data_IF_431851660972
#
_entry.id   IF_431851660972
#
_cell.length_a   1.000
_cell.length_b   1.000
_cell.length_c   1.000
_cell.angle_alpha   90.00
_cell.angle_beta   90.00
_cell.angle_gamma   90.00
#
_symmetry.space_group_name_H-M   'P 1'
#
loop_
_entity.id
_entity.type
_entity.pdbx_description
1 polymer ?
#
# COMPACT_ATOMS: atom_id res chain seq x y z
N UNK A 1 -52.33 33.23 -37.44
CA UNK A 1 -52.88 33.39 -36.19
C UNK A 1 -51.20 32.86 -35.57
N UNK A 2 -49.96 34.05 -35.22
CA UNK A 2 -49.11 33.54 -34.71
C UNK A 2 -49.37 33.35 -32.94
N UNK A 3 -48.73 32.21 -33.17
CA UNK A 3 -48.61 30.76 -31.88
C UNK A 3 -47.86 31.47 -30.47
N UNK A 4 -47.72 32.22 -29.74
CA UNK A 4 -47.52 33.07 -28.67
C UNK A 4 -47.20 31.29 -27.93
N UNK A 5 -45.27 30.89 -27.86
CA UNK A 5 -45.19 30.22 -27.17
C UNK A 5 -44.90 30.69 -25.78
N UNK A 6 -45.26 30.55 -24.42
CA UNK A 6 -44.95 30.68 -23.40
C UNK A 6 -43.61 30.66 -23.04
N UNK A 7 -42.45 31.85 -23.16
CA UNK A 7 -41.29 31.99 -22.59
C UNK A 7 -41.18 31.37 -21.38
N UNK A 8 -41.89 31.08 -20.29
CA UNK A 8 -41.83 30.66 -18.62
C UNK A 8 -41.55 29.05 -19.04
N UNK A 9 -41.91 28.53 -19.88
CA UNK A 9 -42.00 26.94 -20.09
C UNK A 9 -40.47 26.84 -20.83
N UNK A 10 -40.12 27.90 -21.80
CA UNK A 10 -39.00 27.16 -22.48
C UNK A 10 -37.58 27.56 -21.36
N UNK A 11 -37.93 28.45 -20.85
CA UNK A 11 -37.10 28.98 -19.88
C UNK A 11 -36.54 28.22 -18.76
N UNK A 12 -37.59 27.14 -18.11
CA UNK A 12 -37.63 26.23 -17.08
C UNK A 12 -37.22 24.81 -17.80
N UNK A 13 -37.01 24.91 -19.11
CA UNK A 13 -36.73 23.64 -20.09
C UNK A 13 -34.82 23.83 -20.43
N UNK A 14 -34.61 24.81 -20.58
CA UNK A 14 -32.73 25.37 -20.52
C UNK A 14 -32.70 25.26 -19.16
N UNK A 15 -33.19 25.68 -18.33
CA UNK A 15 -32.65 25.49 -16.78
C UNK A 15 -32.44 24.27 -16.35
N UNK A 16 -33.04 22.91 -16.59
CA UNK A 16 -33.30 21.84 -16.81
C UNK A 16 -32.05 21.46 -17.37
N UNK A 17 -31.78 21.45 -18.88
CA UNK A 17 -31.03 20.74 -19.44
C UNK A 17 -29.43 21.57 -19.16
N UNK A 18 -29.36 22.76 -18.69
CA UNK A 18 -28.14 23.40 -17.96
C UNK A 18 -28.00 22.39 -16.76
N UNK A 19 -28.76 22.55 -16.16
CA UNK A 19 -28.56 21.76 -14.35
C UNK A 19 -28.18 20.12 -14.64
N UNK A 20 -29.05 19.52 -15.86
CA UNK A 20 -28.25 18.01 -16.20
C UNK A 20 -26.98 18.12 -17.10
N UNK A 21 -26.50 18.88 -17.94
CA UNK A 21 -25.32 19.43 -18.50
C UNK A 21 -24.46 19.14 -17.50
N UNK A 22 -24.39 20.36 -16.40
CA UNK A 22 -23.21 20.80 -15.13
C UNK A 22 -23.35 19.04 -14.24
N UNK A 23 -24.30 18.31 -14.24
CA UNK A 23 -24.38 17.20 -13.28
C UNK A 23 -23.48 16.29 -14.14
N UNK A 24 -23.89 16.10 -15.34
CA UNK A 24 -22.91 15.56 -16.01
C UNK A 24 -21.10 15.71 -16.10
N UNK A 25 -21.14 17.09 -16.61
CA UNK A 25 -19.59 17.33 -16.60
C UNK A 25 -19.18 17.03 -15.00
N UNK A 26 -19.70 17.54 -14.38
CA UNK A 26 -18.83 16.91 -12.35
C UNK A 26 -18.84 15.14 -12.89
N UNK A 27 -19.80 14.80 -13.25
CA UNK A 27 -19.23 13.52 -13.21
C UNK A 27 -18.42 12.77 -13.63
N UNK A 28 -18.29 13.58 -15.19
CA UNK A 28 -16.87 13.17 -16.34
C UNK A 28 -15.92 13.93 -15.69
N UNK A 29 -15.62 14.39 -15.05
CA UNK A 29 -14.34 15.77 -13.96
C UNK A 29 -13.83 14.23 -12.96
N UNK A 30 -15.18 13.70 -12.20
CA UNK A 30 -15.12 12.56 -11.12
C UNK A 30 -14.03 11.44 -11.96
N UNK A 31 -14.78 10.90 -12.63
CA UNK A 31 -14.06 9.58 -13.53
C UNK A 31 -12.81 9.78 -14.08
N UNK A 32 -12.61 11.06 -14.82
CA UNK A 32 -11.49 11.23 -15.53
C UNK A 32 -10.18 11.70 -13.84
N UNK A 33 -10.56 11.71 -12.71
CA UNK A 33 -9.74 12.39 -11.67
C UNK A 33 -9.65 10.87 -10.78
N UNK A 34 -10.52 10.00 -11.03
CA UNK A 34 -10.36 8.54 -10.74
C UNK A 34 -9.39 7.53 -11.57
N UNK A 35 -9.88 8.08 -13.07
CA UNK A 35 -8.71 7.71 -14.26
C UNK A 35 -7.37 7.68 -14.02
N UNK A 36 -7.24 9.48 -13.86
CA UNK A 36 -5.70 9.31 -13.52
C UNK A 36 -4.74 9.14 -12.47
N UNK A 37 -5.44 9.17 -11.33
CA UNK A 37 -5.34 8.54 -10.48
C UNK A 37 -4.94 6.87 -10.38
N UNK A 38 -5.94 6.01 -11.07
CA UNK A 38 -5.54 4.96 -11.16
C UNK A 38 -4.50 4.95 -12.48
N UNK A 39 -4.07 5.77 -13.15
CA UNK A 39 -3.08 5.71 -14.07
C UNK A 39 -1.59 5.82 -13.99
N UNK A 40 -1.61 6.87 -12.49
CA UNK A 40 -0.64 7.29 -11.86
C UNK A 40 -0.06 6.13 -11.01
N UNK A 41 -0.73 5.52 -10.32
CA UNK A 41 -0.32 4.82 -9.08
C UNK A 41 -0.08 3.52 -10.14
N UNK A 42 -0.45 3.12 -11.34
CA UNK A 42 0.03 1.89 -12.09
C UNK A 42 1.37 2.28 -12.56
N UNK A 43 1.51 3.05 -13.11
CA UNK A 43 2.77 3.90 -14.03
C UNK A 43 3.89 3.99 -13.00
N UNK A 44 3.62 4.17 -11.50
CA UNK A 44 4.67 4.82 -10.34
C UNK A 44 4.85 2.83 -10.28
N UNK A 45 3.88 1.81 -9.91
CA UNK A 45 4.30 0.80 -9.58
C UNK A 45 5.11 -0.19 -10.48
N UNK A 46 4.86 0.44 -11.88
CA UNK A 46 5.29 -0.28 -13.20
C UNK A 46 7.24 -0.10 -13.25
N UNK A 47 7.00 1.99 -12.52
CA UNK A 47 8.43 2.56 -12.55
C UNK A 47 9.29 1.52 -11.35
N UNK A 48 8.46 1.38 -10.45
CA UNK A 48 8.90 0.58 -9.44
C UNK A 48 9.69 -0.52 -9.24
N UNK A 49 9.07 -1.72 -10.03
CA UNK A 49 9.34 -2.89 -10.23
C UNK A 49 10.50 -2.46 -11.29
N UNK A 50 10.69 -1.89 -12.89
CA UNK A 50 11.49 -1.71 -13.25
C UNK A 50 12.80 -1.74 -12.72
N UNK A 51 12.94 -0.63 -11.53
CA UNK A 51 13.99 0.06 -11.17
C UNK A 51 14.56 -1.10 -9.73
N UNK A 52 13.36 -2.07 -9.42
CA UNK A 52 13.88 -3.34 -8.50
C UNK A 52 14.74 -4.42 -9.82
N UNK A 53 14.16 -4.55 -11.16
CA UNK A 53 14.56 -5.74 -11.72
C UNK A 53 15.98 -5.00 -12.15
N UNK A 54 16.41 -3.69 -12.26
CA UNK A 54 17.60 -2.69 -12.91
C UNK A 54 18.72 -2.84 -11.64
N UNK A 55 17.97 -2.96 -10.26
CA UNK A 55 18.93 -3.33 -9.09
C UNK A 55 19.21 -4.36 -9.05
N UNK A 56 18.83 -5.70 -9.41
CA UNK A 56 19.19 -6.94 -8.98
C UNK A 56 20.48 -7.38 -10.08
N UNK A 57 20.14 -6.85 -11.50
CA UNK A 57 21.10 -6.66 -12.21
C UNK A 57 22.50 -6.47 -12.24
N UNK A 58 22.37 -4.99 -11.80
CA UNK A 58 23.85 -4.45 -10.79
C UNK A 58 24.19 -5.27 -10.02
N UNK A 59 23.79 -5.80 -8.73
CA UNK A 59 24.21 -6.70 -7.59
C UNK A 59 25.00 -7.91 -8.62
N UNK A 60 24.17 -8.65 -9.37
CA UNK A 60 24.75 -9.91 -9.98
C UNK A 60 25.83 -9.47 -11.04
N UNK A 61 26.06 -8.54 -11.50
CA UNK A 61 27.40 -7.72 -11.83
C UNK A 61 28.73 -7.61 -11.32
N UNK A 62 28.29 -6.96 -10.48
CA UNK A 62 29.22 -6.51 -9.22
C UNK A 62 30.19 -8.08 -8.48
N UNK A 63 29.39 -9.18 -8.08
CA UNK A 63 30.36 -9.74 -7.88
C UNK A 63 30.75 -11.17 -9.09
N UNK A 64 32.17 -10.44 -9.59
CA UNK A 64 32.86 -11.40 -10.32
C UNK A 64 32.27 -13.34 -10.05
N UNK A 65 32.34 -13.96 -11.63
CA UNK A 65 31.56 -14.76 -11.54
C UNK A 65 32.22 -15.83 -10.36
N UNK A 66 31.55 -16.04 -9.58
CA UNK A 66 32.26 -17.56 -8.87
C UNK A 66 32.33 -18.54 -9.40
N UNK A 67 33.36 -19.31 -9.33
CA UNK A 67 33.61 -20.48 -10.64
C UNK A 67 33.25 -21.59 -10.16
N UNK A 68 31.78 -21.99 -9.75
CA UNK A 68 30.85 -22.60 -9.38
C UNK A 68 29.20 -22.20 -9.74
N UNK A 69 29.03 -21.48 -9.95
CA UNK A 69 27.36 -21.17 -9.87
C UNK A 69 26.77 -21.03 -11.09
N UNK A 70 25.80 -21.67 -11.62
CA UNK A 70 24.99 -22.31 -12.60
C UNK A 70 25.71 -22.93 -13.81
N UNK A 71 25.75 -24.21 -13.73
CA UNK A 71 26.16 -24.78 -15.26
C UNK A 71 25.17 -24.51 -16.43
N UNK A 72 26.43 -24.69 -17.34
CA UNK A 72 26.22 -24.02 -18.37
C UNK A 72 24.64 -24.93 -19.01
N UNK A 73 24.03 -26.20 -18.52
CA UNK A 73 22.93 -27.10 -18.60
C UNK A 73 21.66 -25.82 -17.91
N UNK A 74 21.92 -25.66 -16.65
CA UNK A 74 20.71 -24.64 -16.00
C UNK A 74 20.81 -23.84 -16.63
N UNK A 75 21.75 -22.94 -17.51
CA UNK A 75 21.65 -21.93 -18.65
C UNK A 75 21.05 -21.88 -20.13
N UNK A 76 21.37 -23.42 -20.58
CA UNK A 76 20.31 -24.28 -21.68
C UNK A 76 19.19 -24.26 -20.97
N UNK A 77 18.42 -24.56 -20.02
CA UNK A 77 17.22 -24.91 -20.22
C UNK A 77 16.58 -23.70 -19.54
N UNK A 78 17.08 -22.74 -19.03
CA UNK A 78 16.34 -21.40 -19.29
C UNK A 78 16.67 -20.62 -21.00
N UNK A 79 17.39 -20.71 -21.59
CA UNK A 79 17.66 -20.68 -22.92
C UNK A 79 15.99 -21.51 -24.03
N UNK A 80 15.91 -22.43 -23.41
CA UNK A 80 14.93 -23.46 -24.24
C UNK A 80 13.79 -23.07 -23.31
N UNK A 81 13.34 -22.63 -22.12
CA UNK A 81 11.89 -22.13 -21.81
C UNK A 81 12.12 -20.22 -22.20
N UNK A 82 13.15 -19.86 -22.39
CA UNK A 82 12.90 -17.92 -23.37
C UNK A 82 12.32 -18.68 -24.77
N UNK A 83 12.49 -19.44 -25.35
CA UNK A 83 11.65 -19.69 -26.26
C UNK A 83 10.39 -20.39 -26.72
N UNK A 84 9.74 -19.68 -25.42
CA UNK A 84 8.74 -19.75 -25.49
C UNK A 84 7.87 -18.08 -25.10
N UNK A 85 8.78 -17.22 -25.03
CA UNK A 85 8.28 -15.95 -25.06
C UNK A 85 7.69 -15.29 -26.58
N UNK A 86 6.45 -14.50 -26.38
CA UNK A 86 6.05 -14.02 -27.32
C UNK A 86 6.99 -12.73 -27.73
N UNK A 87 6.90 -13.00 -29.46
CA UNK A 87 6.84 -11.74 -30.42
C UNK A 87 7.44 -10.87 -29.59
N UNK A 88 8.57 -10.78 -29.81
CA UNK A 88 9.63 -9.45 -30.01
C UNK A 88 8.98 -8.73 -31.34
N UNK A 89 8.10 -7.95 -31.11
CA UNK A 89 8.11 -6.88 -32.09
C UNK A 89 8.89 -6.03 -32.32
N UNK A 90 9.92 -5.73 -32.79
CA UNK A 90 10.91 -4.84 -33.13
C UNK A 90 10.19 -3.60 -33.45
N UNK A 91 10.71 -3.28 -31.81
CA UNK A 91 10.65 -1.59 -31.94
C UNK A 91 11.84 -0.94 -32.23
N UNK A 92 12.40 -1.37 -33.85
CA UNK A 92 13.30 -0.87 -34.74
C UNK A 92 12.73 0.14 -35.74
N UNK A 93 12.61 1.90 -35.49
CA UNK A 93 12.61 2.27 -36.81
C UNK A 93 10.99 3.35 -36.80
N UNK A 94 10.70 4.01 -36.15
CA UNK A 94 10.08 5.37 -36.32
C UNK A 94 10.50 6.88 -35.51
N UNK A 95 11.86 6.85 -36.11
CA UNK A 95 12.31 8.34 -35.74
C UNK A 95 12.08 9.13 -36.76
N UNK A 96 10.84 9.77 -36.22
CA UNK A 96 10.83 11.13 -37.11
C UNK A 96 9.14 11.93 -36.87
N UNK A 97 9.13 13.26 -36.10
CA UNK A 97 7.64 13.78 -36.32
C UNK A 97 6.97 13.80 -34.89
N UNK A 98 6.61 14.22 -33.98
CA UNK A 98 5.66 13.98 -33.18
C UNK A 98 6.18 15.16 -31.89
N UNK A 99 7.23 15.78 -32.39
CA UNK A 99 6.75 17.39 -31.37
C UNK A 99 5.75 18.88 -31.80
N UNK A 100 4.88 18.81 -31.19
CA UNK A 100 4.07 20.03 -31.83
C UNK A 100 3.02 20.04 -30.76
N UNK A 101 2.33 19.28 -30.15
CA UNK A 101 1.21 19.31 -29.56
C UNK A 101 0.26 19.11 -28.04
N UNK A 102 1.68 19.29 -27.19
CA UNK A 102 1.18 19.00 -25.68
C UNK A 102 1.45 20.49 -24.99
N UNK A 103 1.31 21.34 -25.39
CA UNK A 103 1.98 23.01 -24.60
C UNK A 103 0.76 23.86 -25.02
N UNK A 104 -0.71 23.61 -25.11
CA UNK A 104 -1.73 24.18 -25.61
C UNK A 104 -2.48 24.21 -24.34
N UNK A 105 -2.26 23.75 -22.94
CA UNK A 105 -3.53 24.12 -22.19
C UNK A 105 -2.82 23.89 -20.79
N UNK A 106 -2.29 25.02 -20.57
CA UNK A 106 -1.88 25.83 -18.94
C UNK A 106 -1.63 26.94 -18.68
N UNK A 107 -1.91 27.96 -19.54
CA UNK A 107 -1.99 29.46 -19.61
C UNK A 107 -3.49 30.10 -19.76
N UNK A 108 -4.07 30.15 -18.91
CA UNK A 108 -5.86 30.71 -18.55
C UNK A 108 -6.05 30.45 -17.50
N UNK A 109 -5.64 30.77 -15.97
CA UNK A 109 -5.58 30.73 -14.85
C UNK A 109 -5.71 31.73 -14.28
N UNK A 110 -5.17 32.93 -14.09
CA UNK A 110 -4.33 33.96 -13.34
C UNK A 110 -5.52 35.13 -13.55
N UNK A 111 -6.20 35.01 -12.73
CA UNK A 111 -6.96 35.89 -12.38
C UNK A 111 -7.83 36.31 -10.75
N UNK A 112 -7.11 37.37 -10.23
CA UNK A 112 -8.17 37.79 -8.89
C UNK A 112 -7.99 37.34 -7.53
N UNK A 113 -7.37 37.78 -6.75
CA UNK A 113 -6.54 38.22 -5.15
C UNK A 113 -5.82 38.84 -4.72
N UNK A 114 -6.03 40.32 -4.91
CA UNK A 114 -5.00 41.02 -4.51
C UNK A 114 -5.88 41.87 -2.65
N UNK A 115 -4.80 41.74 -1.88
CA UNK A 115 -4.91 42.88 -0.74
C UNK A 115 -5.08 41.54 0.77
N UNK A 116 -3.88 41.55 1.67
CA UNK A 116 -3.51 42.50 2.08
C UNK A 116 -2.69 41.89 3.21
N UNK A 117 -1.13 42.37 3.50
CA UNK A 117 -0.54 42.80 4.74
C UNK A 117 1.11 43.57 4.47
N UNK A 118 1.20 44.11 4.57
CA UNK A 118 2.59 44.99 4.51
C UNK A 118 2.99 45.09 6.31
N UNK A 119 4.78 45.01 6.24
CA UNK A 119 5.36 45.25 7.49
C UNK A 119 5.49 44.20 8.69
N UNK A 120 6.49 44.13 9.01
CA UNK A 120 7.48 45.31 9.66
C UNK A 120 8.83 44.52 9.45
N UNK A 121 10.12 45.53 9.90
CA UNK A 121 11.28 45.55 10.11
C UNK A 121 12.07 45.38 11.07
N UNK A 122 13.23 45.62 11.46
CA UNK A 122 14.04 45.52 12.60
C UNK A 122 14.40 44.16 13.19
N UNK A 123 15.74 43.49 13.27
CA UNK A 123 16.53 44.15 13.49
C UNK A 123 17.38 43.86 15.20
N UNK A 124 18.34 43.27 16.18
CA UNK A 124 19.22 43.45 16.72
C UNK A 124 19.84 42.40 16.77
N UNK A 125 21.66 42.68 16.96
CA UNK A 125 22.48 41.91 17.41
C UNK A 125 22.36 41.71 19.20
N UNK A 126 23.08 40.99 19.58
CA UNK A 126 24.10 40.78 20.92
C UNK A 126 24.34 39.89 20.86
N UNK A 127 26.07 40.12 21.29
CA UNK A 127 26.48 39.18 21.60
C UNK A 127 27.06 39.63 22.85
N UNK A 128 27.30 38.89 24.19
CA UNK A 128 28.22 38.87 24.99
C UNK A 128 28.21 37.47 25.36
N UNK A 129 29.72 37.95 26.18
CA UNK A 129 30.02 36.05 26.53
C UNK A 129 30.17 36.42 28.24
N UNK A 130 30.19 34.68 29.13
CA UNK A 130 31.06 34.73 30.54
C UNK A 130 31.45 33.44 30.51
N UNK A 131 33.13 33.52 30.92
CA UNK A 131 33.47 32.82 32.15
C UNK A 131 32.64 31.35 32.77
N UNK A 132 33.71 30.23 32.55
CA UNK A 132 34.13 29.78 33.59
C UNK A 132 33.34 29.11 34.46
N UNK A 133 33.68 27.73 34.79
CA UNK A 133 34.38 26.90 36.46
C UNK A 133 34.31 25.42 36.01
N UNK A 134 35.49 25.21 36.88
CA UNK A 134 36.46 24.16 36.97
C UNK A 134 36.05 23.02 37.99
N UNK A 135 36.21 21.95 37.48
CA UNK A 135 36.35 20.50 38.92
C UNK A 135 35.39 19.14 38.18
N UNK A 136 35.77 18.30 37.98
CA UNK A 136 36.76 17.33 38.53
C UNK A 136 35.95 15.96 39.30
N UNK A 137 36.25 15.03 38.92
CA UNK A 137 35.32 13.72 39.65
C UNK A 137 34.93 12.79 38.89
N UNK A 138 36.29 12.03 38.21
CA UNK A 138 36.02 10.48 38.68
C UNK A 138 35.06 9.85 40.06
N UNK A 139 34.84 8.42 39.19
CA UNK A 139 34.39 7.11 39.30
C UNK A 139 34.06 6.53 37.98
N UNK A 140 34.18 4.83 38.03
CA UNK A 140 33.49 3.78 38.25
C UNK A 140 32.83 3.42 37.01
N UNK A 141 33.98 2.42 36.18
CA UNK A 141 34.00 1.62 35.19
C UNK A 141 32.77 0.77 35.79
N UNK A 142 31.88 0.38 34.82
CA UNK A 142 30.73 -0.71 34.68
C UNK A 142 30.66 -1.55 33.42
N UNK A 143 31.56 -2.67 33.00
CA UNK A 143 31.29 -3.10 32.03
C UNK A 143 29.88 -3.90 31.54
N UNK A 144 29.14 -2.92 30.87
CA UNK A 144 28.13 -3.81 29.97
C UNK A 144 28.31 -3.41 28.91
N UNK A 145 28.70 -4.66 28.59
CA UNK A 145 28.85 -5.74 27.05
C UNK A 145 27.33 -5.52 26.56
N UNK A 146 26.67 -4.53 25.99
CA UNK A 146 25.50 -3.96 24.96
C UNK A 146 26.33 -4.48 23.36
N UNK A 147 25.99 -5.17 22.76
CA UNK A 147 25.90 -5.67 21.43
C UNK A 147 25.78 -4.33 20.11
N UNK A 148 26.44 -3.32 20.66
CA UNK A 148 26.19 -1.78 19.65
C UNK A 148 26.90 -2.27 18.25
N UNK A 149 26.14 -3.57 17.42
CA UNK A 149 26.27 -3.25 16.11
C UNK A 149 25.12 -2.35 15.07
N UNK A 150 25.80 -1.73 13.90
CA UNK A 150 24.99 -0.93 12.58
C UNK A 150 23.91 -0.31 13.05
N UNK A 151 24.15 1.52 13.51
CA UNK A 151 23.52 2.34 13.81
C UNK A 151 24.14 3.36 12.59
N UNK A 152 25.27 3.54 12.08
CA UNK A 152 26.25 4.05 11.29
C UNK A 152 25.51 4.96 9.70
N UNK A 153 24.63 3.18 8.75
CA UNK A 153 24.49 3.57 7.74
C UNK A 153 23.37 4.20 7.53
N UNK A 154 22.24 4.79 8.45
CA UNK A 154 20.97 5.53 8.63
C UNK A 154 21.42 6.87 9.03
N UNK A 155 22.18 7.80 9.11
CA UNK A 155 22.49 8.16 9.57
C UNK A 155 22.71 9.63 8.04
N UNK A 156 23.10 9.07 7.10
CA UNK A 156 23.55 9.60 5.79
C UNK A 156 22.48 9.97 5.08
N UNK A 157 21.62 8.91 5.10
CA UNK A 157 20.09 9.29 4.32
C UNK A 157 19.21 10.34 4.64
N UNK A 158 19.50 10.97 6.21
CA UNK A 158 18.49 11.61 6.89
C UNK A 158 18.63 13.09 6.26
N UNK A 159 19.42 13.90 5.56
CA UNK A 159 19.96 15.04 5.58
C UNK A 159 19.09 15.51 3.98
N UNK A 160 17.82 15.58 3.91
CA UNK A 160 16.43 15.93 3.32
C UNK A 160 16.29 17.26 3.55
N UNK A 161 16.06 18.31 2.73
CA UNK A 161 15.68 19.41 2.97
C UNK A 161 14.01 19.23 4.40
N UNK A 162 13.87 20.25 4.86
CA UNK A 162 12.74 20.02 6.14
C UNK A 162 11.85 20.55 5.37
N UNK A 163 10.41 18.97 5.41
CA UNK A 163 9.01 19.49 4.92
C UNK A 163 8.26 20.01 5.65
N UNK A 164 7.71 21.44 5.22
CA UNK A 164 6.60 22.17 5.23
C UNK A 164 5.13 21.96 5.76
N UNK A 165 5.15 21.65 7.11
CA UNK A 165 4.07 21.56 8.13
C UNK A 165 2.13 21.52 7.47
N UNK A 166 2.36 21.74 6.42
CA UNK A 166 0.73 21.82 5.88
C UNK A 166 0.15 20.61 5.48
N UNK A 167 0.92 19.32 5.13
CA UNK A 167 0.54 18.41 4.52
C UNK A 167 1.01 17.35 4.53
N UNK A 168 1.95 16.93 6.13
CA UNK A 168 2.48 15.95 6.17
C UNK A 168 2.26 14.84 6.43
N UNK A 169 1.61 14.06 5.00
CA UNK A 169 1.45 12.55 4.87
C UNK A 169 2.93 12.06 4.37
N UNK A 170 3.65 11.18 4.50
CA UNK A 170 5.10 10.06 4.51
C UNK A 170 5.31 10.17 3.40
N UNK A 171 4.40 10.24 2.20
CA UNK A 171 4.61 10.63 0.66
C UNK A 171 3.79 11.60 0.47
N UNK A 172 4.52 12.61 -0.30
CA UNK A 172 3.90 13.79 -1.16
C UNK A 172 3.11 13.76 -2.20
N UNK A 173 1.84 14.56 -2.11
CA UNK A 173 0.63 14.56 -2.97
C UNK A 173 0.98 14.26 -4.41
N UNK A 174 1.91 14.28 -5.28
CA UNK A 174 2.42 14.01 -6.14
C UNK A 174 3.58 12.70 -6.59
N UNK A 175 4.15 12.22 -5.58
CA UNK A 175 5.01 10.63 -6.22
C UNK A 175 4.44 9.75 -4.90
N UNK A 176 3.66 9.03 -5.62
CA UNK A 176 2.84 8.34 -4.56
C UNK A 176 3.68 6.65 -4.22
N UNK A 177 4.70 6.62 -4.52
CA UNK A 177 5.97 5.75 -4.58
C UNK A 177 7.07 5.97 -4.33
N UNK A 178 7.40 7.26 -4.44
CA UNK A 178 8.42 7.87 -3.10
C UNK A 178 9.10 6.84 -2.16
N UNK A 179 8.57 6.66 -1.21
CA UNK A 179 8.47 6.02 -0.15
C UNK A 179 9.00 4.95 -0.13
N UNK A 180 8.50 3.89 -1.20
CA UNK A 180 8.85 2.89 -2.13
C UNK A 180 10.19 2.97 -2.42
N UNK A 181 10.60 3.80 -3.33
CA UNK A 181 11.90 3.86 -3.90
C UNK A 181 12.57 4.08 -2.64
N UNK A 182 12.58 4.86 -1.78
CA UNK A 182 13.20 5.41 -0.57
C UNK A 182 13.78 4.03 -0.07
N UNK A 183 12.69 3.09 0.60
CA UNK A 183 12.85 2.11 1.33
C UNK A 183 13.48 1.31 0.20
N UNK A 184 13.78 1.20 -0.75
CA UNK A 184 14.26 0.24 -1.82
C UNK A 184 15.96 0.58 -1.78
N UNK A 185 16.36 1.85 -1.71
CA UNK A 185 17.25 2.72 -1.92
C UNK A 185 18.07 2.34 -0.57
N UNK A 186 17.97 1.84 0.45
CA UNK A 186 18.39 1.09 1.56
C UNK A 186 19.02 0.25 1.44
N UNK A 187 20.46 0.53 1.80
CA UNK A 187 21.02 -0.96 1.82
C UNK A 187 20.41 -2.11 2.54
N UNK A 188 20.43 -2.81 2.04
CA UNK A 188 19.99 -4.37 2.81
C UNK A 188 20.70 -4.96 3.61
N UNK A 189 19.97 -4.53 4.49
CA UNK A 189 20.58 -6.08 5.65
C UNK A 189 20.90 -7.13 5.78
N UNK A 190 22.00 -7.94 5.39
CA UNK A 190 22.10 -8.85 5.38
C UNK A 190 21.37 -9.94 6.24
N UNK A 191 20.40 -10.72 5.86
CA UNK A 191 19.35 -10.83 7.24
C UNK A 191 19.21 -12.52 6.48
N UNK A 192 20.16 -13.26 6.43
CA UNK A 192 19.98 -14.65 5.81
C UNK A 192 19.36 -15.73 7.41
N UNK A 193 19.70 -15.32 8.46
CA UNK A 193 19.25 -16.17 9.40
C UNK A 193 18.37 -15.68 10.48
N UNK A 194 17.78 -14.55 10.06
CA UNK A 194 16.31 -13.73 11.06
C UNK A 194 15.36 -14.08 11.22
N UNK A 195 15.85 -15.00 12.57
CA UNK A 195 14.68 -16.16 12.84
C UNK A 195 12.91 -15.15 13.51
N UNK A 196 11.93 -16.10 13.40
CA UNK A 196 10.57 -15.48 13.67
C UNK A 196 10.83 -14.78 15.35
N UNK A 197 11.78 -15.55 16.14
CA UNK A 197 11.42 -14.81 17.51
C UNK A 197 12.18 -13.81 17.50
N UNK A 198 13.60 -13.15 16.48
CA UNK A 198 14.23 -12.65 16.37
C UNK A 198 13.30 -11.07 16.44
N UNK A 199 12.46 -11.49 15.01
CA UNK A 199 11.70 -10.03 14.42
C UNK A 199 10.64 -9.76 15.30
N UNK A 200 10.16 -10.82 16.21
CA UNK A 200 9.31 -10.73 17.48
C UNK A 200 9.76 -9.73 18.09
N UNK A 201 11.16 -10.13 18.82
CA UNK A 201 12.03 -9.47 19.73
C UNK A 201 12.20 -8.02 18.95
N UNK A 202 12.74 -7.28 17.88
CA UNK A 202 12.98 -6.22 16.69
C UNK A 202 11.67 -5.62 16.91
N UNK A 203 10.82 -5.89 16.76
CA UNK A 203 9.52 -5.13 16.83
C UNK A 203 9.30 -5.09 17.84
N UNK A 204 8.59 -5.77 19.14
CA UNK A 204 8.81 -5.25 20.63
C UNK A 204 9.61 -4.27 21.13
N UNK A 205 11.09 -4.18 20.42
CA UNK A 205 11.95 -2.80 20.91
C UNK A 205 11.33 -2.10 20.07
N UNK A 206 10.98 -1.99 18.91
CA UNK A 206 10.44 -0.96 18.16
C UNK A 206 8.91 -0.04 18.55
N UNK A 207 8.30 -0.63 18.92
CA UNK A 207 7.44 -0.54 19.86
C UNK A 207 7.74 0.39 21.04
N UNK A 208 7.96 -0.42 21.65
CA UNK A 208 8.84 0.27 23.15
C UNK A 208 9.47 1.60 23.09
N UNK A 209 10.24 1.94 21.57
CA UNK A 209 11.41 2.95 21.11
C UNK A 209 10.53 4.13 20.33
N UNK A 210 8.81 3.48 19.80
CA UNK A 210 7.68 4.02 19.34
C UNK A 210 6.87 5.18 20.16
N UNK A 211 7.03 4.30 21.43
CA UNK A 211 6.07 4.69 22.62
C UNK A 211 6.41 5.82 23.61
N UNK A 212 7.99 5.62 23.60
CA UNK A 212 8.91 6.65 24.48
C UNK A 212 8.44 8.21 23.63
N UNK A 213 8.86 7.76 22.04
CA UNK A 213 9.08 8.95 21.42
C UNK A 213 7.67 9.62 21.02
N UNK A 214 6.66 9.14 21.17
CA UNK A 214 5.26 9.59 21.03
C UNK A 214 5.09 10.13 22.27
N UNK A 215 5.86 9.76 23.38
CA UNK A 215 5.00 10.67 24.56
C UNK A 215 6.09 11.20 25.17
N UNK A 216 7.59 11.41 24.83
CA UNK A 216 8.36 12.59 24.38
C UNK A 216 7.53 13.68 23.38
N UNK A 217 6.58 13.88 22.23
CA UNK A 217 6.34 14.73 21.80
C UNK A 217 4.87 14.77 22.46
N UNK A 218 4.89 14.91 23.48
CA UNK A 218 3.07 15.03 24.11
C UNK A 218 3.73 15.78 24.80
N UNK A 219 4.73 16.52 25.86
CA UNK A 219 5.22 16.60 26.59
C UNK A 219 6.11 17.97 26.33
N UNK A 220 6.42 19.09 26.77
CA UNK A 220 6.29 20.80 26.55
C UNK A 220 7.75 20.53 25.68
N UNK A 221 7.93 21.62 24.95
CA UNK A 221 9.37 22.21 23.95
C UNK A 221 10.60 21.78 25.18
N UNK A 222 10.23 22.78 26.21
CA UNK A 222 11.56 22.75 27.06
C UNK A 222 11.86 21.62 27.79
N UNK A 223 11.15 20.57 27.73
CA UNK A 223 11.39 19.09 28.58
C UNK A 223 12.27 18.40 27.35
N UNK A 224 11.67 18.44 26.45
CA UNK A 224 12.10 17.73 24.88
C UNK A 224 13.59 17.95 24.72
N UNK A 225 14.12 19.04 24.89
CA UNK A 225 15.39 19.75 24.86
C UNK A 225 16.48 18.82 25.32
N UNK A 226 16.12 18.57 26.95
CA UNK A 226 16.72 17.75 27.63
C UNK A 226 17.21 16.67 27.61
N UNK A 227 16.28 15.92 27.01
CA UNK A 227 15.91 14.10 26.78
C UNK A 227 16.31 13.83 25.97
N UNK A 228 17.07 13.98 24.77
CA UNK A 228 17.04 13.12 23.71
C UNK A 228 18.35 13.77 22.76
N UNK A 229 19.05 13.38 22.42
CA UNK A 229 20.20 14.09 20.89
C UNK A 229 19.64 14.17 19.72
N UNK A 230 18.40 13.55 19.63
CA UNK A 230 17.80 13.42 18.55
C UNK A 230 16.45 14.03 18.71
N UNK A 231 15.44 14.98 17.73
CA UNK A 231 14.40 15.04 17.53
C UNK A 231 13.50 13.87 17.97
N UNK A 232 12.36 13.37 18.50
CA UNK A 232 11.32 12.79 18.53
C UNK A 232 10.58 12.45 17.58
N UNK A 233 10.54 13.12 16.40
CA UNK A 233 9.94 13.08 14.64
C UNK A 233 11.00 12.25 13.87
N UNK A 234 12.19 12.88 14.48
CA UNK A 234 13.29 12.28 13.42
C UNK A 234 13.36 10.71 13.97
N UNK A 235 13.15 10.76 15.20
CA UNK A 235 13.65 8.95 15.58
C UNK A 235 12.15 7.86 15.21
N UNK A 236 11.12 9.06 15.29
CA UNK A 236 9.81 7.60 14.91
C UNK A 236 9.81 7.65 13.25
N UNK A 237 10.31 8.62 12.61
CA UNK A 237 10.39 8.70 11.27
C UNK A 237 11.36 7.36 10.91
N UNK A 238 12.66 7.37 11.39
CA UNK A 238 13.63 6.47 11.48
C UNK A 238 13.46 5.09 12.21
N UNK A 239 12.38 4.85 12.56
CA UNK A 239 12.17 3.70 13.39
C UNK A 239 11.46 2.97 12.74
N UNK A 240 9.76 3.71 11.81
CA UNK A 240 9.30 3.34 11.34
C UNK A 240 9.46 2.49 9.88
N UNK A 241 10.11 3.69 9.33
CA UNK A 241 11.05 3.28 8.02
C UNK A 241 12.21 2.40 8.13
N UNK A 242 13.00 1.50 9.15
CA UNK A 242 13.79 0.52 9.65
C UNK A 242 12.96 -0.48 9.65
N UNK A 243 11.88 -0.41 10.57
CA UNK A 243 10.79 -1.63 10.32
C UNK A 243 10.02 -1.94 9.04
N UNK A 244 10.08 -1.29 8.76
CA UNK A 244 9.08 -1.35 6.99
C UNK A 244 10.59 -1.63 5.85
N UNK A 245 11.61 -1.44 6.19
CA UNK A 245 12.66 -1.85 5.04
C UNK A 245 12.67 -3.23 5.71
N UNK A 246 13.21 -3.48 6.76
CA UNK A 246 13.19 -5.25 7.79
C UNK A 246 11.96 -6.08 6.59
N UNK A 247 11.08 -5.73 6.59
CA UNK A 247 9.58 -6.44 6.45
C UNK A 247 9.89 -6.55 4.49
N UNK A 248 10.20 -5.54 4.18
CA UNK A 248 10.25 -4.95 2.50
C UNK A 248 11.60 -6.13 2.46
N UNK A 249 12.57 -6.01 2.60
CA UNK A 249 13.95 -7.26 2.28
C UNK A 249 13.56 -8.12 2.82
N UNK A 250 12.63 -9.03 4.06
CA UNK A 250 12.32 -10.05 3.96
C UNK A 250 10.94 -10.29 2.79
N UNK A 251 10.65 -9.87 1.94
CA UNK A 251 9.66 -10.27 0.85
C UNK A 251 10.36 -10.08 -0.23
N UNK A 252 11.74 -9.57 -0.58
CA UNK A 252 12.38 -9.40 -1.90
C UNK A 252 13.42 -10.56 -1.75
N UNK A 253 13.74 -11.12 -0.63
CA UNK A 253 14.79 -12.20 0.02
C UNK A 253 13.43 -13.75 -0.29
N UNK A 254 12.19 -13.80 -0.68
CA UNK A 254 11.38 -14.08 -0.88
C UNK A 254 10.95 -15.38 0.60
N UNK A 255 11.13 -14.70 1.71
CA UNK A 255 10.97 -15.40 2.96
C UNK A 255 9.27 -15.01 3.32
N UNK A 256 8.69 -15.42 2.05
CA UNK A 256 7.47 -15.14 2.87
C UNK A 256 6.36 -15.96 3.65
N UNK A 257 6.86 -17.12 3.72
CA UNK A 257 6.51 -17.93 5.12
C UNK A 257 6.96 -17.55 6.28
N UNK A 258 8.04 -16.96 6.30
CA UNK A 258 8.44 -15.82 7.68
C UNK A 258 7.81 -14.97 7.92
N UNK A 259 7.35 -13.96 6.83
CA UNK A 259 6.40 -12.56 7.01
C UNK A 259 5.05 -13.07 7.43
N UNK A 260 4.71 -14.12 6.96
CA UNK A 260 3.16 -14.73 7.09
C UNK A 260 3.09 -15.59 8.63
N UNK A 261 4.22 -15.80 9.18
CA UNK A 261 3.95 -16.25 10.61
C UNK A 261 4.42 -15.31 11.37
N UNK A 262 5.36 -14.09 11.32
CA UNK A 262 5.71 -12.76 11.65
C UNK A 262 3.58 -11.92 12.10
N UNK A 263 3.31 -11.72 10.79
CA UNK A 263 1.80 -11.16 10.91
C UNK A 263 0.80 -11.91 11.52
N UNK A 264 0.74 -12.97 11.64
CA UNK A 264 -0.35 -13.96 12.76
C UNK A 264 0.57 -14.67 14.11
N UNK A 265 1.78 -14.00 14.85
CA UNK A 265 2.65 -13.99 16.06
C UNK A 265 1.88 -12.97 17.04
N UNK A 266 2.19 -13.14 17.96
CA UNK A 266 1.64 -12.48 19.04
C UNK A 266 3.21 -12.30 19.88
N UNK A 267 3.53 -11.46 19.74
CA UNK A 267 5.36 -10.53 19.97
C UNK A 267 5.22 -10.91 21.59
N UNK A 268 4.04 -11.14 22.32
CA UNK A 268 4.49 -11.45 23.69
C UNK A 268 4.43 -13.11 24.23
N UNK A 269 3.50 -13.71 23.34
CA UNK A 269 3.45 -14.85 23.39
C UNK A 269 4.35 -16.06 23.15
N UNK A 270 4.66 -15.39 21.68
CA UNK A 270 5.27 -16.26 20.76
C UNK A 270 4.26 -17.24 20.07
N UNK A 271 3.24 -17.43 19.99
CA UNK A 271 2.28 -17.74 19.86
C UNK A 271 1.76 -17.43 17.93
N UNK A 272 1.75 -18.45 17.14
CA UNK A 272 1.58 -18.21 15.76
C UNK A 272 0.27 -18.63 15.75
N UNK A 273 -0.96 -17.90 15.44
CA UNK A 273 -2.33 -17.58 14.93
C UNK A 273 -2.81 -18.08 13.79
N UNK A 274 -3.48 -18.71 13.48
CA UNK A 274 -3.96 -18.93 12.15
C UNK A 274 -4.56 -17.60 11.57
N UNK A 275 -5.44 -16.31 12.16
CA UNK A 275 -6.07 -15.92 11.76
C UNK A 275 -5.54 -14.35 12.01
N UNK A 276 -5.66 -13.08 11.13
CA UNK A 276 -5.59 -11.83 11.20
C UNK A 276 -6.39 -11.58 12.61
N UNK A 277 -6.42 -10.89 13.69
CA UNK A 277 -6.71 -10.19 14.59
C UNK A 277 -7.57 -9.19 13.85
N UNK A 278 -8.83 -9.13 13.27
CA UNK A 278 -9.55 -8.48 12.42
C UNK A 278 -9.99 -7.06 12.86
N UNK A 279 -10.74 -7.64 14.80
CA UNK A 279 -11.07 -6.31 15.51
C UNK A 279 -10.24 -5.51 16.29
N UNK A 280 -8.96 -5.82 16.23
CA UNK A 280 -7.86 -5.11 16.79
C UNK A 280 -7.12 -3.95 15.60
N UNK A 281 -7.58 -4.81 14.42
CA UNK A 281 -7.23 -3.98 13.11
C UNK A 281 -7.95 -2.94 12.72
N UNK A 282 -9.90 -3.43 13.24
CA UNK A 282 -10.60 -2.08 13.63
C UNK A 282 -10.63 -1.24 13.98
N UNK A 283 -10.24 -1.45 15.57
CA UNK A 283 -10.16 -0.59 16.57
C UNK A 283 -9.03 0.27 16.66
N UNK A 284 -7.58 -0.33 15.83
CA UNK A 284 -6.65 0.65 15.50
C UNK A 284 -6.93 2.04 14.15
N UNK A 285 -7.67 1.31 13.28
CA UNK A 285 -7.93 2.32 12.30
C UNK A 285 -8.63 3.36 12.54
N UNK A 286 -9.71 2.64 13.27
CA UNK A 286 -10.20 3.79 14.07
C UNK A 286 -10.11 5.09 14.86
N UNK A 287 -8.82 4.75 15.65
CA UNK A 287 -8.28 5.41 16.68
C UNK A 287 -6.96 6.16 15.73
N UNK A 288 -6.84 5.80 14.44
CA UNK A 288 -5.92 6.64 13.51
C UNK A 288 -6.64 8.18 12.90
N UNK A 289 -7.68 8.27 13.05
CA UNK A 289 -8.53 9.44 12.82
C UNK A 289 -8.05 9.59 11.64
N UNK A 290 -8.41 8.77 10.57
CA UNK A 290 -7.55 9.32 9.34
C UNK A 290 -8.63 10.65 8.57
N UNK A 291 -8.22 11.34 7.13
CA UNK A 291 -8.72 12.19 7.14
C UNK A 291 -9.60 11.51 5.84
N UNK A 292 -10.95 12.23 5.37
CA UNK A 292 -11.80 11.31 4.64
C UNK A 292 -10.73 11.10 3.21
N UNK A 293 -10.11 12.10 2.75
CA UNK A 293 -9.35 12.46 1.88
C UNK A 293 -8.13 10.63 2.13
N UNK A 294 -7.67 10.81 2.84
CA UNK A 294 -6.78 9.09 3.51
C UNK A 294 -7.09 8.75 2.89
N UNK A 295 -8.71 7.96 3.77
CA UNK A 295 -9.66 6.77 3.53
C UNK A 295 -9.68 6.63 1.91
N UNK A 296 -10.74 7.71 1.51
CA UNK A 296 -10.84 8.07 -0.37
C UNK A 296 -9.64 7.31 -1.09
N UNK A 297 -8.40 8.04 -1.07
CA UNK A 297 -6.73 7.39 -1.24
C UNK A 297 -6.87 6.08 -1.21
N UNK A 298 -6.59 5.97 0.31
CA UNK A 298 -6.27 4.17 0.37
C UNK A 298 -7.37 3.47 -0.30
N UNK A 299 -8.68 3.48 0.08
CA UNK A 299 -9.69 2.99 -0.66
C UNK A 299 -9.74 2.36 -2.20
N UNK A 300 -9.48 3.93 -2.77
CA UNK A 300 -9.02 3.55 -4.24
C UNK A 300 -8.05 3.06 -4.58
N UNK A 301 -6.62 3.35 -3.90
CA UNK A 301 -5.36 2.39 -4.07
C UNK A 301 -6.00 0.66 -4.20
N UNK A 302 -6.71 0.47 -3.05
CA UNK A 302 -7.11 -0.64 -2.50
C UNK A 302 -7.92 -1.43 -3.37
N UNK A 303 -8.60 -0.67 -4.21
CA UNK A 303 -9.52 -1.45 -5.65
C UNK A 303 -8.80 -1.92 -6.43
N UNK A 304 -7.65 -0.78 -6.97
CA UNK A 304 -6.93 -0.82 -7.87
C UNK A 304 -6.03 -2.05 -7.97
N UNK A 305 -5.50 -2.25 -6.56
CA UNK A 305 -4.48 -3.06 -6.08
C UNK A 305 -5.26 -4.69 -6.01
N UNK A 306 -6.32 -4.86 -5.56
CA UNK A 306 -7.31 -5.85 -5.94
C UNK A 306 -7.69 -6.47 -7.00
N UNK A 307 -8.02 -5.63 -8.27
CA UNK A 307 -8.26 -5.58 -9.56
C UNK A 307 -6.99 -6.33 -10.31
N UNK A 308 -5.44 -5.73 -9.62
CA UNK A 308 -4.33 -6.54 -10.23
C UNK A 308 -4.23 -8.21 -9.93
N UNK A 309 -4.55 -8.14 -8.66
CA UNK A 309 -4.29 -9.51 -7.59
C UNK A 309 -5.27 -10.46 -8.04
N UNK A 310 -6.40 -10.29 -8.23
CA UNK A 310 -7.08 -11.45 -9.09
C UNK A 310 -6.76 -12.05 -9.85
N UNK A 311 -6.08 -11.84 -11.31
CA UNK A 311 -5.43 -13.11 -11.99
C UNK A 311 -4.70 -13.31 -11.57
N UNK A 312 -3.52 -13.26 -10.64
CA UNK A 312 -2.39 -13.71 -9.78
C UNK A 312 -3.10 -14.96 -8.53
N UNK A 313 -4.30 -14.91 -7.91
CA UNK A 313 -4.96 -15.80 -7.16
C UNK A 313 -5.58 -16.48 -8.36
N UNK A 314 -6.36 -16.18 -9.25
CA UNK A 314 -7.07 -17.21 -10.08
C UNK A 314 -6.00 -18.28 -11.01
N UNK A 315 -5.13 -17.65 -10.93
CA UNK A 315 -3.21 -18.22 -11.69
C UNK A 315 -3.08 -19.48 -10.63
N UNK A 316 -2.95 -18.67 -9.70
CA UNK A 316 -2.60 -19.95 -8.21
C UNK A 316 -3.25 -20.66 -8.20
N UNK A 317 -4.69 -20.88 -7.83
CA UNK A 317 -6.12 -21.61 -7.44
C UNK A 317 -5.71 -22.49 -8.84
N UNK A 318 -5.90 -22.40 -10.32
CA UNK A 318 -5.89 -23.39 -10.76
C UNK A 318 -5.00 -24.15 -11.07
N UNK A 319 -3.08 -23.77 -10.55
CA UNK A 319 -2.22 -24.51 -10.81
C UNK A 319 -2.12 -25.40 -9.54
N UNK A 320 -3.20 -25.32 -8.11
CA UNK A 320 -3.20 -25.99 -7.55
C UNK A 320 -4.19 -27.15 -7.17
N UNK A 321 -5.60 -26.60 -7.88
CA UNK A 321 -6.57 -27.73 -8.45
C UNK A 321 -5.33 -28.36 -9.28
N UNK A 322 -4.85 -27.76 -10.13
CA UNK A 322 -4.25 -29.10 -11.29
C UNK A 322 -3.08 -29.55 -10.94
N UNK A 323 -2.67 -29.28 -9.83
CA UNK A 323 -1.43 -30.30 -9.33
C UNK A 323 -1.63 -31.50 -8.29
N UNK A 324 -2.87 -31.28 -7.76
CA UNK A 324 -3.23 -32.13 -6.28
C UNK A 324 -3.94 -33.45 -7.19
N UNK A 325 -4.49 -33.39 -8.09
CA UNK A 325 -5.26 -34.44 -8.29
C UNK A 325 -4.00 -35.59 -9.25
N UNK A 326 -3.19 -34.37 -10.34
CA UNK A 326 -2.64 -35.57 -10.09
C UNK A 326 -1.60 -36.74 -9.72
N UNK A 327 -1.13 -35.94 -9.04
CA UNK A 327 -0.11 -36.68 -7.89
C UNK A 327 -0.98 -37.86 -7.18
N UNK A 328 -2.10 -37.28 -6.63
CA UNK A 328 -3.05 -38.73 -5.63
C UNK A 328 -3.45 -39.87 -7.19
N UNK A 329 -3.62 -39.58 -7.93
CA UNK A 329 -4.04 -40.74 -9.01
C UNK A 329 -2.61 -41.81 -8.84
N UNK A 330 -1.70 -40.91 -9.28
CA UNK A 330 0.00 -42.16 -9.55
C UNK A 330 0.08 -42.31 -8.09
N UNK A 331 0.16 -41.97 -6.84
CA UNK A 331 0.13 -43.24 -5.86
C UNK A 331 -1.10 -44.26 -5.52
N UNK A 332 -2.02 -44.46 -6.49
CA UNK A 332 -2.89 -45.67 -6.43
C UNK A 332 -2.13 -46.43 -7.34
N UNK A 333 -1.05 -46.32 -7.93
CA UNK A 333 -0.73 -47.94 -8.55
C UNK A 333 0.86 -48.69 -7.84
N UNK A 334 0.64 -48.52 -6.84
CA UNK A 334 1.14 -49.35 -6.07
C UNK A 334 0.10 -51.09 -5.50
N UNK A 335 -0.29 -51.36 -6.60
CA UNK A 335 -1.48 -52.45 -6.40
C UNK A 335 -0.84 -53.49 -5.33
N UNK A 336 -1.41 -53.69 -4.26
CA UNK A 336 -0.73 -54.83 -3.39
C UNK A 336 -1.14 -56.21 -3.55
N UNK A 337 -0.15 -56.63 -3.58
CA UNK A 337 -0.38 -58.41 -4.09
C UNK A 337 0.16 -59.04 -5.54
N UNK A 338 0.90 -58.77 -6.28
CA UNK A 338 1.09 -59.37 -6.84
C UNK A 338 2.70 -60.55 -6.79
N UNK A 339 2.38 -61.41 -5.58
CA UNK A 339 3.19 -62.73 -5.72
C UNK A 339 4.27 -62.92 -7.06
N UNK A 340 5.41 -62.30 -6.73
CA UNK A 340 5.92 -62.91 -7.95
C UNK A 340 7.05 -64.01 -7.56
N UNK A 341 6.29 -65.19 -8.01
CA UNK A 341 6.62 -66.65 -8.38
C UNK A 341 7.28 -66.29 -9.98
N UNK A 342 8.55 -66.90 -9.91
CA UNK A 342 9.48 -66.94 -11.14
C UNK A 342 9.01 -67.29 -13.01
N UNK A 343 9.67 -66.70 -13.72
CA UNK A 343 9.18 -66.73 -15.18
C UNK A 343 9.57 -65.21 -15.99
N UNK A 344 10.69 -65.24 -16.24
CA UNK A 344 11.54 -64.64 -17.32
C UNK A 344 10.79 -64.10 -18.34
N UNK A 345 10.89 -62.51 -18.02
CA UNK A 345 9.96 -61.77 -18.49
C UNK A 345 11.34 -60.37 -19.24
N UNK A 346 11.24 -60.78 -20.66
CA UNK A 346 11.54 -59.66 -22.00
C UNK A 346 11.74 -58.02 -21.31
N UNK A 347 12.78 -57.51 -21.16
CA UNK A 347 13.42 -56.65 -21.09
C UNK A 347 13.16 -55.00 -21.55
N UNK A 348 12.76 -55.47 -22.84
CA UNK A 348 11.80 -54.70 -24.11
C UNK A 348 10.83 -53.66 -23.48
N UNK A 349 10.01 -54.12 -22.60
CA UNK A 349 9.10 -52.98 -21.92
C UNK A 349 8.75 -51.70 -20.81
N UNK A 350 10.31 -51.45 -20.30
CA UNK A 350 10.93 -50.74 -19.41
C UNK A 350 11.02 -49.24 -19.94
N UNK A 351 11.54 -49.10 -20.76
CA UNK A 351 12.39 -47.82 -21.54
C UNK A 351 10.76 -46.98 -21.57
N UNK A 352 9.42 -47.00 -22.03
CA UNK A 352 8.16 -46.24 -22.52
C UNK A 352 7.89 -45.77 -20.76
N UNK A 353 8.32 -46.82 -20.06
CA UNK A 353 7.44 -46.07 -18.73
C UNK A 353 8.69 -45.27 -17.85
N UNK A 354 9.91 -45.51 -18.27
CA UNK A 354 10.80 -44.14 -17.68
C UNK A 354 10.99 -42.77 -18.23
N UNK A 355 10.36 -42.63 -19.66
CA UNK A 355 9.92 -41.82 -20.33
C UNK A 355 8.75 -40.53 -19.90
N UNK A 356 8.03 -41.66 -19.45
CA UNK A 356 6.55 -41.27 -19.00
C UNK A 356 6.51 -40.54 -17.54
N UNK A 357 7.92 -40.71 -16.86
CA UNK A 357 8.10 -40.55 -14.99
C UNK A 357 9.08 -39.34 -15.73
N UNK A 358 10.24 -39.32 -16.21
CA UNK A 358 10.75 -38.55 -16.40
C UNK A 358 9.97 -36.86 -17.16
N UNK A 359 9.04 -37.24 -17.78
CA UNK A 359 8.09 -35.83 -18.26
C UNK A 359 7.39 -35.26 -17.63
N UNK A 360 6.59 -36.50 -16.18
CA UNK A 360 6.08 -36.09 -15.33
C UNK A 360 6.78 -35.19 -14.03
N UNK A 361 7.74 -35.90 -14.17
CA UNK A 361 8.81 -35.23 -12.96
C UNK A 361 8.83 -33.70 -13.80
N UNK A 362 9.51 -33.47 -14.87
CA UNK A 362 9.88 -32.07 -15.78
C UNK A 362 8.26 -30.94 -15.20
N UNK A 363 7.58 -31.58 -16.03
CA UNK A 363 5.94 -31.35 -15.64
C UNK A 363 5.41 -31.03 -14.34
N UNK A 364 6.18 -31.66 -13.42
CA UNK A 364 5.92 -30.87 -12.09
C UNK A 364 7.03 -29.59 -11.37
N UNK A 365 8.42 -29.98 -12.11
CA UNK A 365 9.13 -29.07 -11.68
C UNK A 365 8.79 -27.41 -12.14
N UNK A 366 7.90 -27.50 -13.69
CA UNK A 366 7.85 -26.05 -14.28
C UNK A 366 6.41 -25.88 -13.47
N UNK A 367 5.48 -26.68 -13.10
CA UNK A 367 4.90 -26.10 -12.07
C UNK A 367 4.56 -25.71 -10.65
N UNK A 368 5.73 -26.07 -10.34
CA UNK A 368 6.06 -25.98 -8.62
C UNK A 368 6.84 -24.12 -9.31
N UNK A 369 7.78 -24.21 -10.45
CA UNK A 369 8.54 -22.83 -10.64
C UNK A 369 7.17 -21.70 -11.03
N UNK A 370 6.54 -22.16 -11.52
CA UNK A 370 5.40 -21.14 -11.85
C UNK A 370 4.36 -21.03 -11.49
N UNK A 371 4.22 -21.52 -9.84
CA UNK A 371 3.48 -21.55 -8.78
C UNK A 371 4.36 -20.27 -7.95
N UNK A 372 5.65 -20.59 -7.99
CA UNK A 372 7.11 -19.64 -6.69
C UNK A 372 6.67 -18.18 -7.44
N UNK A 373 6.62 -18.59 -9.07
CA UNK A 373 6.75 -16.67 -9.79
C UNK A 373 5.62 -15.80 -9.37
N UNK A 374 4.45 -17.08 -9.24
CA UNK A 374 3.02 -16.24 -8.93
C UNK A 374 2.81 -15.47 -7.71
N UNK A 375 3.17 -16.96 -6.90
CA UNK A 375 3.63 -15.89 -5.48
C UNK A 375 4.74 -15.01 -5.27
N UNK A 376 5.35 -14.70 -5.88
CA UNK A 376 6.05 -13.63 -5.45
C UNK A 376 6.16 -12.27 -6.54
N UNK A 377 5.17 -12.75 -7.34
CA UNK A 377 4.43 -11.55 -8.09
C UNK A 377 3.39 -10.88 -7.31
N UNK A 378 2.44 -12.31 -6.62
CA UNK A 378 1.41 -11.77 -5.57
C UNK A 378 1.81 -10.93 -4.11
N UNK A 379 3.18 -11.08 -3.58
CA UNK A 379 3.98 -10.78 -2.68
C UNK A 379 4.20 -9.58 -3.18
N UNK A 380 4.88 -9.22 -3.97
CA UNK A 380 5.41 -7.92 -4.53
C UNK A 380 4.36 -6.87 -4.72
N UNK A 381 3.35 -7.34 -5.11
CA UNK A 381 2.04 -6.25 -5.42
C UNK A 381 1.38 -5.74 -4.26
N UNK A 382 1.51 -7.04 -3.19
CA UNK A 382 0.54 -6.39 -1.71
C UNK A 382 1.59 -5.94 -0.93
N UNK A 383 3.20 -6.21 -1.27
CA UNK A 383 4.35 -5.27 -0.65
C UNK A 383 4.16 -3.21 -1.17
N UNK A 384 3.80 -3.27 -2.23
CA UNK A 384 3.07 -1.85 -2.71
C UNK A 384 1.90 -1.35 -2.15
N UNK A 385 1.55 -2.28 -2.49
CA UNK A 385 -0.18 -1.64 -1.25
C UNK A 385 0.01 -1.56 -0.07
N UNK A 386 0.80 -2.14 0.53
CA UNK A 386 1.49 -2.20 2.06
C UNK A 386 2.41 -0.79 2.18
N UNK A 387 3.18 -0.25 1.63
CA UNK A 387 4.20 1.07 1.31
C UNK A 387 3.28 2.42 1.05
N UNK A 388 2.16 1.74 -0.39
CA UNK A 388 1.33 2.75 -0.40
C UNK A 388 0.53 3.49 0.50
N UNK A 389 -0.11 2.59 1.41
CA UNK A 389 -0.76 2.91 2.47
C UNK A 389 -0.47 3.06 3.55
N UNK A 390 1.40 2.55 3.98
CA UNK A 390 1.65 3.73 4.55
C UNK A 390 2.04 5.11 4.49
N UNK A 391 2.78 5.22 2.90
CA UNK A 391 2.72 6.82 2.16
C UNK A 391 2.12 7.67 2.34
N UNK A 392 0.40 7.04 2.69
CA UNK A 392 -0.59 8.10 3.25
C UNK A 392 -1.05 8.52 4.30
N UNK A 393 -0.27 7.94 5.14
CA UNK A 393 -0.52 7.85 6.65
C UNK A 393 0.89 9.49 7.17
N UNK A 394 0.33 10.02 7.80
CA UNK A 394 1.49 10.77 8.65
C UNK A 394 2.52 10.01 9.79
N UNK A 395 3.54 10.29 9.75
CA UNK A 395 4.51 9.48 10.51
C UNK A 395 3.97 9.07 11.78
N UNK A 396 3.50 9.85 12.84
CA UNK A 396 2.13 9.96 13.93
C UNK A 396 1.46 8.87 13.95
N UNK A 397 0.77 8.73 13.07
CA UNK A 397 -0.15 7.69 12.48
C UNK A 397 0.13 6.44 12.32
N UNK A 398 1.36 6.47 11.51
CA UNK A 398 1.95 5.35 11.52
C UNK A 398 2.55 4.59 12.59
N UNK A 399 2.82 5.55 13.46
CA UNK A 399 3.66 5.08 14.94
C UNK A 399 2.63 4.76 16.02
N UNK A 400 1.49 5.59 15.67
CA UNK A 400 -0.14 4.99 16.59
C UNK A 400 -0.25 3.29 16.38
N UNK A 401 -0.34 3.49 14.88
CA UNK A 401 -1.23 2.38 14.26
C UNK A 401 -0.27 1.03 14.82
N UNK A 402 1.41 0.89 14.67
CA UNK A 402 2.18 -0.14 15.03
C UNK A 402 1.99 -0.21 16.97
N UNK A 403 1.75 0.74 17.43
CA UNK A 403 1.31 0.60 18.82
C UNK A 403 0.54 0.09 19.64
N UNK A 404 -0.76 0.30 18.19
CA UNK A 404 -2.05 -0.21 19.24
C UNK A 404 -2.33 -1.27 18.33
N UNK A 405 -1.73 -1.60 17.22
CA UNK A 405 -1.66 -3.20 16.88
C UNK A 405 -0.61 -3.83 17.79
N UNK A 406 -0.01 -3.89 18.86
CA UNK A 406 0.79 -4.60 19.75
C UNK A 406 -0.39 -5.48 20.91
N UNK A 407 0.05 -6.56 20.65
CA UNK A 407 1.18 -7.07 20.73
C UNK A 407 1.48 -8.11 19.07
N UNK A 408 0.33 -7.62 18.42
CA UNK A 408 0.55 -8.05 16.40
C UNK A 408 1.02 -7.33 16.06
N UNK A 409 1.65 -7.74 14.61
CA UNK A 409 2.63 -6.56 14.31
C UNK A 409 1.48 -6.34 12.83
N UNK A 410 1.74 -5.07 13.07
CA UNK A 410 0.85 -3.79 12.11
C UNK A 410 0.53 -4.49 10.23
N UNK A 411 -0.30 -5.37 9.87
CA UNK A 411 -0.49 -5.92 9.25
C UNK A 411 -1.03 -4.73 8.24
N UNK A 412 -0.46 -3.82 7.70
CA UNK A 412 -0.22 -2.72 6.63
C UNK A 412 -1.72 -3.07 5.29
N UNK A 413 -1.13 -4.53 5.08
CA UNK A 413 -2.59 -4.39 3.84
C UNK A 413 -3.73 -5.01 4.38
N UNK A 414 -4.14 -5.52 5.87
CA UNK A 414 -4.88 -5.56 6.34
C UNK A 414 -5.89 -4.30 6.11
N UNK A 415 -4.87 -3.27 6.82
CA UNK A 415 -5.24 -2.12 7.43
C UNK A 415 -5.64 -1.26 6.34
N UNK A 416 -5.27 -1.83 4.76
CA UNK A 416 -5.61 -0.80 4.02
C UNK A 416 -7.27 -1.59 3.22
N UNK A 417 -7.17 -2.48 3.62
CA UNK A 417 -8.56 -2.83 3.22
C UNK A 417 -9.58 -2.83 4.95
N UNK A 418 -9.43 -3.36 5.74
CA UNK A 418 -9.98 -2.08 6.72
C UNK A 418 -10.81 -0.63 6.30
N UNK A 419 -9.50 -0.24 5.87
CA UNK A 419 -9.75 1.27 5.34
C UNK A 419 -11.05 1.78 4.20
N UNK A 420 -10.66 0.76 3.68
CA UNK A 420 -11.73 0.33 2.06
C UNK A 420 -12.88 -0.18 2.32
N UNK A 421 -13.48 -0.44 3.37
CA UNK A 421 -14.64 -1.66 4.38
C UNK A 421 -15.40 -0.24 4.48
N UNK A 422 -14.81 0.36 5.93
CA UNK A 422 -15.31 1.75 6.26
C UNK A 422 -15.65 3.05 5.05
N UNK A 423 -14.51 2.97 4.58
CA UNK A 423 -14.98 4.50 3.46
C UNK A 423 -16.16 3.69 2.89
N UNK A 424 -16.28 2.33 2.47
CA UNK A 424 -17.36 2.14 1.45
C UNK A 424 -18.76 2.21 2.57
N UNK A 425 -18.79 1.77 3.70
CA UNK A 425 -19.92 2.05 4.89
C UNK A 425 -20.60 3.20 4.67
N UNK A 426 -19.29 3.89 5.08
CA UNK A 426 -20.01 5.35 5.05
C UNK A 426 -20.67 6.37 4.12
N UNK A 427 -19.74 5.27 2.76
CA UNK A 427 -20.45 6.15 1.66
C UNK A 427 -22.37 5.61 1.43
N UNK A 428 -22.33 4.35 1.83
CA UNK A 428 -23.49 3.49 2.19
C UNK A 428 -24.73 4.45 3.01
N UNK A 429 -24.52 4.72 4.34
CA UNK A 429 -25.00 5.19 5.13
C UNK A 429 -25.18 7.26 4.80
N UNK A 430 -24.11 7.43 3.63
CA UNK A 430 -24.80 9.06 3.34
C UNK A 430 -25.66 8.96 2.30
N UNK A 431 -25.50 8.06 1.13
CA UNK A 431 -26.58 7.39 0.39
C UNK A 431 -27.82 7.50 1.18
N UNK A 432 -27.83 6.93 2.21
CA UNK A 432 -29.27 6.31 2.91
C UNK A 432 -29.61 7.44 3.36
N UNK A 433 -29.02 8.35 4.24
CA UNK A 433 -29.77 9.52 4.42
C UNK A 433 -29.92 10.46 3.49
N UNK A 434 -29.55 10.60 2.50
CA UNK A 434 -29.63 11.65 1.70
C UNK A 434 -30.82 11.54 1.05
N UNK A 435 -31.49 9.63 0.82
CA UNK A 435 -32.27 9.39 0.16
C UNK A 435 -33.56 9.61 1.29
N UNK A 436 -33.35 9.37 2.69
CA UNK A 436 -34.47 9.17 3.55
C UNK A 436 -34.60 11.05 3.61
N UNK A 437 -33.98 11.94 3.32
CA UNK A 437 -34.28 13.30 3.62
C UNK A 437 -35.01 13.54 2.21
N UNK A 438 -34.63 13.55 1.28
CA UNK A 438 -35.25 13.41 -0.25
C UNK A 438 -36.78 13.30 0.31
N UNK A 439 -36.69 11.79 0.42
CA UNK A 439 -38.17 10.94 0.52
C UNK A 439 -39.39 12.01 1.81
N UNK A 440 -38.16 12.77 2.81
CA UNK A 440 -39.04 13.30 3.72
C UNK A 440 -39.52 14.38 3.29
N UNK A 441 -39.17 15.45 2.31
CA UNK A 441 -39.23 16.91 1.72
C UNK A 441 -40.49 16.48 0.31
N UNK A 442 -40.14 15.04 -0.34
CA UNK A 442 -41.15 15.07 -1.10
C UNK A 442 -42.64 14.91 -0.13
N UNK A 443 -42.68 13.79 0.97
CA UNK A 443 -43.78 13.71 1.78
C UNK A 443 -43.93 14.98 2.32
N UNK A 444 -43.26 15.94 2.64
CA UNK A 444 -43.90 17.59 2.90
C UNK A 444 -44.28 18.45 1.83
N UNK A 445 -43.84 18.23 0.60
CA UNK A 445 -44.14 19.25 -0.60
C UNK A 445 -45.73 18.55 -0.64
N UNK A 446 -46.44 16.95 -0.85
CA UNK A 446 -47.61 16.76 -0.88
C UNK A 446 -49.04 17.15 -0.17
N UNK A 447 -48.41 17.34 1.11
CA UNK A 447 -49.88 18.00 2.14
C UNK A 447 -50.31 19.39 1.31
N UNK A 448 -49.03 20.10 1.09
CA UNK A 448 -49.56 22.00 0.76
C UNK A 448 -50.22 21.96 -0.32
N UNK A 449 -50.74 21.10 -1.33
CA UNK A 449 -51.88 20.95 -2.87
C UNK A 449 -53.16 20.89 -2.42
N UNK A 450 -53.39 20.06 -1.46
CA UNK A 450 -54.88 20.02 -1.34
C UNK A 450 -55.49 20.83 0.41
N UNK A 451 -55.10 21.99 0.29
CA UNK A 451 -56.23 22.76 0.71
C UNK A 451 -57.11 23.34 -0.54
N UNK A 452 -57.95 22.64 -0.49
CA UNK A 452 -58.96 23.49 -1.31
C UNK A 452 -59.45 24.60 0.06
N UNK A 453 -59.38 25.78 -0.52
CA UNK A 453 -60.30 26.62 0.10
C UNK A 453 -61.74 26.00 0.19
N UNK A 454 -62.20 25.40 0.91
CA UNK A 454 -63.54 25.47 1.69
C UNK A 454 -63.49 26.92 2.24
N UNK A 455 -64.37 27.42 1.20
CA UNK A 455 -65.22 28.91 1.93
C UNK A 455 -65.96 28.08 2.92
N UNK A 456 -65.31 28.45 3.75
CA UNK A 456 -66.51 28.26 5.54
C UNK A 456 -66.90 29.56 5.48
N UNK A 457 -68.21 29.79 4.63
CA UNK A 457 -69.13 30.92 5.14
C UNK A 457 -69.42 30.73 6.89
N UNK A 458 -68.52 31.25 7.85
CA UNK A 458 -68.82 31.61 9.37
C UNK A 458 -70.37 32.39 9.40
N UNK A 459 -71.50 31.30 9.16
CA UNK A 459 -72.85 31.79 9.88
C UNK A 459 -72.44 32.10 11.44
N UNK A 460 -72.43 33.33 11.48
CA UNK A 460 -72.81 33.90 13.22
C UNK A 460 -74.26 34.07 13.37
N UNK A 461 -74.45 33.15 14.13
CA UNK A 461 -75.78 32.57 15.26
C UNK A 461 -75.90 33.87 16.14
N UNK A 462 -76.26 34.95 15.90
CA UNK A 462 -76.99 35.89 16.83
C UNK A 462 -77.39 34.97 18.26
N UNK A 463 -77.44 35.05 19.13
CA UNK A 463 -78.49 34.93 20.16
C UNK A 463 -79.09 36.07 21.02
N UNK A 464 -80.53 36.24 20.75
CA UNK A 464 -80.98 37.17 21.47
C UNK A 464 -81.65 36.44 22.92
#
# INVERSE_FOLDING_TARGET
MPYKVPQSKVRARMDREVAAMRAQLSQLQQEHSKLLFQHSLLAATCDSLAWLRSSKERTESTHAPSPGSVTADEQALLEQLAGLSCCSVDRQGISTHAGAAAQASQVLFAGNAAAASTAAMTAAEAETPCSGSRRSGVTSSSYSGSSRHSSTAFQLLQQGPPLSAADDSIAPQGDLMQLFQRLLTMPSIAHEHITLTQLQEDYATTVCELSLNLAMLEQPEHLQAACSAEAPEAAIERLVLRHMHQLLTLLLQQRHDLLQAFYLSNCLSGDVGEEQQKEAITAAVQQLQLSRQQRQQISQATAVFKRLLAPLIQGRQKLQWTGFTAASAAAGLQAPGVKLEGGGVSGAAVLPQQAAVLQRLQQQQHKVASLSTLMQKEMLIKGCLSVFTLGRLTWLQAARLIIHMFPYPAAWLAVSQEVAQIDHEQLQAQQAAAAAAGAAYAASSGRRGFSKHGSRRVQCKVRG
#
